data_IF_828044903448
#
_entry.id   IF_828044903448
#
_cell.length_a   1.000
_cell.length_b   1.000
_cell.length_c   1.000
_cell.angle_alpha   90.00
_cell.angle_beta   90.00
_cell.angle_gamma   90.00
#
_symmetry.space_group_name_H-M   'P 1'
#
loop_
_entity.id
_entity.type
_entity.pdbx_description
1 polymer ?
#
# COMPACT_ATOMS: atom_id res chain seq x y z
N UNK A 1 16.13 -14.27 -20.69
CA UNK A 1 17.29 -14.79 -20.48
C UNK A 1 18.24 -14.39 -21.38
N UNK A 2 19.58 -14.35 -21.24
CA UNK A 2 20.34 -13.59 -21.93
C UNK A 2 20.70 -14.62 -22.86
N UNK A 3 21.46 -14.69 -24.51
CA UNK A 3 22.13 -15.75 -24.87
C UNK A 3 23.32 -15.86 -24.15
N UNK A 4 23.77 -17.48 -23.99
CA UNK A 4 24.58 -18.09 -22.97
C UNK A 4 26.26 -17.17 -23.43
N UNK A 5 26.50 -17.02 -24.93
CA UNK A 5 27.91 -16.63 -25.52
C UNK A 5 27.70 -15.04 -24.55
N UNK A 6 27.08 -14.45 -25.11
CA UNK A 6 26.90 -12.91 -24.56
C UNK A 6 26.98 -12.57 -22.68
N UNK A 7 26.33 -14.01 -22.31
CA UNK A 7 26.33 -13.85 -20.70
C UNK A 7 27.71 -14.14 -20.01
N UNK A 8 28.72 -15.02 -20.62
CA UNK A 8 29.58 -15.21 -20.11
C UNK A 8 30.81 -13.90 -20.16
N UNK A 9 30.35 -13.28 -21.56
CA UNK A 9 30.99 -12.13 -21.68
C UNK A 9 31.16 -10.93 -20.95
N UNK A 10 29.91 -10.87 -19.94
CA UNK A 10 29.29 -9.59 -19.42
C UNK A 10 29.43 -10.29 -18.08
N UNK A 11 29.65 -8.66 -17.22
CA UNK A 11 29.56 -8.80 -15.57
C UNK A 11 28.24 -9.14 -14.94
N UNK A 12 27.30 -9.52 -13.84
CA UNK A 12 25.97 -9.31 -13.66
C UNK A 12 25.91 -7.78 -13.53
N UNK A 13 26.52 -6.93 -13.13
CA UNK A 13 25.86 -5.60 -13.32
C UNK A 13 26.21 -5.04 -14.76
N UNK A 14 26.93 -5.48 -16.02
CA UNK A 14 26.53 -4.95 -17.21
C UNK A 14 25.57 -5.97 -17.52
N UNK A 15 24.69 -6.67 -17.11
CA UNK A 15 23.44 -7.16 -17.32
C UNK A 15 22.29 -6.34 -16.95
N UNK A 16 22.60 -5.93 -15.96
CA UNK A 16 21.42 -4.74 -15.05
C UNK A 16 21.29 -3.85 -16.05
N UNK A 17 22.61 -3.21 -16.80
CA UNK A 17 22.90 -1.96 -17.64
C UNK A 17 21.82 -2.20 -18.66
N UNK A 18 21.96 -3.57 -19.58
CA UNK A 18 21.45 -3.57 -21.08
C UNK A 18 19.81 -4.21 -20.38
N UNK A 19 19.97 -4.92 -19.64
CA UNK A 19 18.01 -4.57 -18.98
C UNK A 19 17.58 -3.44 -18.71
N UNK A 20 18.09 -2.32 -18.49
CA UNK A 20 17.40 -0.66 -17.95
C UNK A 20 17.79 -0.56 -19.47
N UNK A 21 18.28 -0.20 -20.39
CA UNK A 21 18.04 0.03 -21.65
C UNK A 21 17.36 -0.20 -22.71
N UNK A 22 17.24 -1.74 -22.60
CA UNK A 22 16.06 -2.64 -23.37
C UNK A 22 15.10 -3.06 -23.08
N UNK A 23 14.85 -2.94 -21.53
CA UNK A 23 13.49 -3.71 -21.27
C UNK A 23 13.01 -3.64 -19.68
N UNK A 24 13.36 -2.03 -19.66
CA UNK A 24 13.29 -1.24 -17.94
C UNK A 24 12.04 -2.00 -17.49
N UNK A 25 11.01 -2.47 -18.01
CA UNK A 25 9.92 -3.53 -17.18
C UNK A 25 10.73 -4.84 -16.60
N UNK A 26 11.85 -5.08 -16.90
CA UNK A 26 12.22 -6.05 -16.01
C UNK A 26 13.55 -5.76 -15.26
N UNK A 27 13.65 -4.29 -14.92
CA UNK A 27 14.83 -3.85 -13.79
C UNK A 27 14.85 -4.32 -12.82
N UNK A 28 13.58 -4.25 -12.29
CA UNK A 28 13.65 -4.74 -10.29
C UNK A 28 13.77 -6.01 -10.68
N UNK A 29 13.25 -7.11 -11.41
CA UNK A 29 13.76 -8.48 -11.25
C UNK A 29 15.24 -8.68 -11.73
N UNK A 30 15.88 -8.05 -12.34
CA UNK A 30 17.15 -8.29 -13.01
C UNK A 30 18.06 -7.57 -11.94
N UNK A 31 17.55 -6.44 -11.25
CA UNK A 31 18.31 -6.17 -10.24
C UNK A 31 18.38 -6.91 -8.66
N UNK A 32 17.29 -7.44 -8.23
CA UNK A 32 17.03 -8.32 -7.34
C UNK A 32 17.93 -9.63 -7.76
N UNK A 33 17.90 -10.55 -8.68
CA UNK A 33 18.70 -11.50 -9.16
C UNK A 33 20.22 -10.44 -9.11
N UNK A 34 20.62 -9.37 -9.46
CA UNK A 34 21.55 -9.23 -9.00
C UNK A 34 22.03 -9.00 -7.72
N UNK A 35 21.45 -8.51 -6.85
CA UNK A 35 22.29 -8.25 -5.40
C UNK A 35 21.72 -10.20 -4.94
N UNK A 36 21.21 -10.58 -5.04
CA UNK A 36 21.55 -11.86 -4.56
C UNK A 36 22.53 -12.71 -5.10
N UNK A 37 23.05 -12.66 -6.35
CA UNK A 37 24.22 -12.98 -6.99
C UNK A 37 25.54 -12.48 -5.65
N UNK A 38 25.25 -10.84 -6.39
CA UNK A 38 26.78 -10.34 -5.31
C UNK A 38 26.74 -10.25 -3.78
N UNK A 39 25.67 -10.79 -3.04
CA UNK A 39 25.42 -10.97 -1.17
C UNK A 39 25.58 -12.69 -1.11
N UNK A 40 25.37 -13.27 -2.04
CA UNK A 40 25.57 -14.69 -2.10
C UNK A 40 24.12 -15.14 -1.67
N UNK A 41 23.25 -14.20 -1.17
CA UNK A 41 21.90 -14.72 -0.77
C UNK A 41 20.57 -15.33 -1.13
N UNK A 42 20.23 -16.66 -1.21
CA UNK A 42 19.34 -16.84 -1.71
C UNK A 42 17.51 -16.09 -1.95
N UNK A 43 17.46 -14.98 -1.36
CA UNK A 43 16.43 -13.90 -1.86
C UNK A 43 17.46 -12.33 -1.23
N UNK A 44 16.47 -11.66 -1.85
CA UNK A 44 16.29 -10.38 -1.14
C UNK A 44 15.34 -9.73 -0.25
N UNK A 45 14.09 -10.95 -0.44
CA UNK A 45 12.76 -10.87 0.79
C UNK A 45 13.19 -11.50 1.89
N UNK A 46 13.15 -10.51 2.77
CA UNK A 46 13.08 -10.98 4.14
C UNK A 46 12.77 -12.36 4.41
N UNK A 47 13.38 -13.17 4.80
CA UNK A 47 12.62 -14.38 5.40
C UNK A 47 11.41 -13.94 6.94
N UNK A 48 10.30 -14.39 6.94
CA UNK A 48 9.41 -14.00 7.66
C UNK A 48 9.73 -14.41 9.41
N UNK A 49 10.01 -13.38 9.59
CA UNK A 49 10.69 -13.70 11.10
C UNK A 49 10.22 -14.26 12.22
N UNK A 50 9.72 -15.43 12.89
CA UNK A 50 8.64 -15.97 13.29
C UNK A 50 8.64 -14.64 14.72
N UNK A 51 7.12 -14.29 14.92
CA UNK A 51 6.92 -13.26 16.19
C UNK A 51 7.76 -13.58 17.51
N UNK A 52 7.50 -15.70 17.66
CA UNK A 52 8.33 -16.40 18.73
C UNK A 52 9.96 -15.75 18.78
N UNK A 53 10.66 -15.56 17.51
CA UNK A 53 12.06 -15.15 17.67
C UNK A 53 12.34 -13.80 18.19
N UNK A 54 11.44 -12.52 17.40
CA UNK A 54 11.43 -11.41 17.63
C UNK A 54 10.92 -11.14 19.32
N UNK A 55 10.22 -12.45 19.83
CA UNK A 55 9.90 -12.35 21.31
C UNK A 55 11.41 -12.34 22.33
N UNK A 56 12.15 -13.48 21.41
CA UNK A 56 13.26 -14.04 21.82
C UNK A 56 14.23 -13.29 22.36
N UNK A 57 14.62 -11.95 20.92
CA UNK A 57 15.99 -11.09 20.73
C UNK A 57 15.06 -9.59 21.17
N UNK A 58 13.99 -9.58 22.28
CA UNK A 58 13.33 -8.31 22.42
C UNK A 58 13.66 -8.60 23.88
N UNK A 59 14.67 -7.42 24.30
CA UNK A 59 14.55 -7.36 25.73
C UNK A 59 13.76 -6.66 26.99
N UNK A 60 13.35 -6.93 27.91
CA UNK A 60 12.27 -5.88 28.85
C UNK A 60 11.93 -4.37 28.93
N UNK A 61 13.03 -3.82 28.28
CA UNK A 61 13.48 -2.42 28.32
C UNK A 61 13.77 -1.83 26.34
N UNK A 62 13.82 -3.11 25.85
CA UNK A 62 13.54 -2.57 24.58
C UNK A 62 12.23 -2.89 23.63
N UNK A 63 11.24 -2.39 23.22
CA UNK A 63 10.23 -2.60 23.07
C UNK A 63 10.36 -2.98 21.67
N UNK A 64 9.35 -3.58 20.92
CA UNK A 64 9.23 -3.90 19.44
C UNK A 64 7.93 -3.22 18.91
N UNK A 65 8.29 -2.58 17.96
CA UNK A 65 7.47 -1.21 17.17
C UNK A 65 7.42 -2.36 15.73
N UNK A 66 6.36 -2.56 15.53
CA UNK A 66 5.39 -2.58 14.32
C UNK A 66 5.02 -1.46 13.22
N UNK A 67 5.64 -1.84 12.43
CA UNK A 67 5.18 -0.34 11.47
C UNK A 67 4.34 -1.05 10.27
N UNK A 68 2.85 -0.79 10.94
CA UNK A 68 1.91 -1.72 10.37
C UNK A 68 1.91 -0.73 8.55
N UNK A 69 1.23 -1.73 7.83
CA UNK A 69 0.87 -0.97 6.96
C UNK A 69 -0.85 -0.76 7.36
N UNK A 70 -1.73 0.31 6.75
CA UNK A 70 -3.37 1.10 6.86
C UNK A 70 -3.91 -0.42 7.46
N UNK A 71 -4.48 -0.66 7.95
CA UNK A 71 -5.70 -2.02 8.56
C UNK A 71 -5.19 -3.01 8.71
N UNK A 72 -3.74 -3.67 8.72
CA UNK A 72 -2.95 -4.85 9.39
C UNK A 72 -2.94 -4.67 10.89
N UNK A 73 -3.41 -5.34 11.84
CA UNK A 73 -3.24 -5.57 13.36
C UNK A 73 -2.85 -6.81 13.74
N UNK A 74 -1.87 -7.13 14.57
CA UNK A 74 -0.97 -7.96 15.03
C UNK A 74 -1.60 -8.40 16.12
N UNK A 75 -2.51 -7.93 17.01
CA UNK A 75 -3.38 -8.14 18.00
C UNK A 75 -3.93 -10.38 17.91
N UNK A 76 -3.94 -9.92 17.23
CA UNK A 76 -4.39 -11.85 16.57
C UNK A 76 -3.57 -12.85 17.60
N UNK A 77 -2.44 -12.40 16.62
CA UNK A 77 -0.65 -13.42 16.01
C UNK A 77 -0.29 -13.09 17.69
N UNK A 78 -0.11 -12.08 18.03
CA UNK A 78 0.28 -11.76 19.16
C UNK A 78 -0.11 -12.52 21.32
N UNK A 79 -1.72 -12.40 20.86
CA UNK A 79 -2.65 -13.19 21.74
C UNK A 79 -2.48 -14.83 21.41
N UNK A 80 -2.71 -14.96 20.33
CA UNK A 80 -2.06 -16.67 20.16
C UNK A 80 -0.93 -17.02 20.82
N UNK A 81 0.31 -16.04 20.62
CA UNK A 81 1.38 -15.82 20.73
C UNK A 81 1.89 -16.29 22.79
N UNK A 82 0.98 -15.04 22.60
CA UNK A 82 1.18 -15.02 24.36
C UNK A 82 0.49 -15.91 25.44
N UNK A 83 -0.46 -16.82 24.74
CA UNK A 83 -1.25 -18.37 25.47
C UNK A 83 -0.23 -19.74 24.93
N UNK A 84 0.07 -19.61 23.83
CA UNK A 84 1.59 -20.27 23.75
C UNK A 84 2.21 -20.18 24.89
N UNK A 85 3.01 -19.07 25.33
CA UNK A 85 3.95 -18.85 26.22
C UNK A 85 3.56 -18.99 27.58
N UNK A 86 2.38 -18.75 27.92
CA UNK A 86 1.80 -19.17 29.03
C UNK A 86 1.78 -17.94 29.45
N UNK A 87 1.98 -16.20 28.79
CA UNK A 87 2.26 -15.25 29.50
C UNK A 87 1.17 -14.41 29.13
N UNK A 88 0.32 -13.44 29.36
CA UNK A 88 -0.85 -11.99 30.09
C UNK A 88 -0.65 -11.51 28.98
N UNK A 89 -1.34 -11.19 27.98
CA UNK A 89 -1.21 -9.78 26.88
C UNK A 89 -2.32 -8.89 27.30
N UNK A 90 -2.11 -7.61 27.72
CA UNK A 90 -2.89 -6.17 27.71
C UNK A 90 -2.87 -5.22 26.73
N UNK A 91 -3.56 -5.21 26.12
CA UNK A 91 -3.33 -4.22 24.73
C UNK A 91 -4.72 -2.80 24.82
N UNK A 92 -4.17 -1.64 24.14
CA UNK A 92 -4.97 -0.27 24.92
C UNK A 92 -4.12 0.04 23.39
N UNK A 93 -5.63 0.84 22.49
CA UNK A 93 -5.61 1.67 21.09
C UNK A 93 -5.57 2.99 21.37
N UNK A 94 -4.28 3.92 21.12
CA UNK A 94 -4.66 4.98 21.79
C UNK A 94 -5.32 5.67 20.89
N UNK A 95 -6.39 6.39 21.26
CA UNK A 95 -7.22 7.35 20.66
C UNK A 95 -8.25 8.05 21.93
N UNK A 96 -8.93 9.25 21.79
CA UNK A 96 -9.80 9.75 22.62
C UNK A 96 -9.24 10.22 23.87
N UNK A 97 -8.00 10.41 24.07
CA UNK A 97 -7.35 11.01 25.45
C UNK A 97 -6.52 10.00 26.46
N UNK A 98 -6.81 8.86 25.75
CA UNK A 98 -6.84 7.53 26.76
C UNK A 98 -4.96 7.55 27.38
N UNK A 99 -4.35 8.00 26.83
CA UNK A 99 -2.85 8.05 26.63
C UNK A 99 -2.21 8.10 28.19
N UNK A 100 -2.81 8.25 29.11
CA UNK A 100 -2.23 8.15 31.05
C UNK A 100 -2.97 7.39 31.20
N UNK A 101 -4.02 6.57 30.75
CA UNK A 101 -4.37 4.50 31.05
C UNK A 101 -3.18 3.67 30.40
N UNK A 102 -3.19 3.76 28.68
CA UNK A 102 -1.54 3.74 28.55
C UNK A 102 -0.19 3.39 29.23
N UNK A 103 -0.32 4.63 29.92
CA UNK A 103 1.10 4.99 30.69
C UNK A 103 0.86 3.78 32.18
N UNK A 104 -0.13 4.26 32.88
CA UNK A 104 -0.32 3.28 33.80
C UNK A 104 -0.42 1.26 33.67
N UNK A 105 -1.23 1.46 32.35
CA UNK A 105 -1.06 -0.02 31.84
C UNK A 105 0.18 -0.89 31.45
N UNK A 106 1.37 0.44 30.89
CA UNK A 106 2.69 -0.10 30.85
C UNK A 106 3.70 -0.10 32.06
N UNK A 107 2.99 0.88 33.08
CA UNK A 107 3.94 0.75 34.28
C UNK A 107 3.12 -0.60 35.04
N UNK A 108 1.82 -1.13 35.44
CA UNK A 108 1.61 -1.96 35.99
C UNK A 108 1.94 -3.16 34.81
N UNK A 109 2.13 -3.28 33.31
CA UNK A 109 2.75 -4.49 32.98
C UNK A 109 4.10 -4.49 33.50
N UNK A 110 5.49 -3.80 33.35
CA UNK A 110 6.81 -4.02 33.72
C UNK A 110 6.61 -3.97 35.39
N UNK A 111 5.80 -3.90 36.09
CA UNK A 111 6.09 -4.61 37.05
C UNK A 111 5.54 -5.73 37.48
N UNK A 112 4.27 -6.11 37.29
CA UNK A 112 3.64 -7.61 36.89
C UNK A 112 4.92 -8.69 35.93
N UNK A 113 5.25 -8.16 34.95
CA UNK A 113 5.62 -8.75 34.13
C UNK A 113 4.42 -9.43 32.86
N UNK A 114 3.75 -8.83 32.72
CA UNK A 114 2.87 -8.78 31.51
C UNK A 114 3.26 -8.19 30.61
N UNK A 115 2.66 -8.83 29.11
CA UNK A 115 3.25 -8.14 28.02
C UNK A 115 2.09 -7.12 27.71
N UNK A 116 2.87 -5.75 26.73
CA UNK A 116 1.89 -4.52 27.01
C UNK A 116 2.07 -4.59 25.10
N UNK A 117 0.68 -4.49 24.83
CA UNK A 117 0.59 -4.00 23.39
C UNK A 117 -0.02 -2.31 23.57
N UNK A 118 0.74 -1.62 23.11
CA UNK A 118 -0.09 0.06 22.62
C UNK A 118 -0.16 0.19 21.29
N UNK A 119 -1.27 0.14 20.66
CA UNK A 119 -1.40 0.33 19.07
C UNK A 119 -1.61 1.80 19.05
N UNK A 120 -1.69 1.94 17.44
CA UNK A 120 -1.89 3.68 16.57
C UNK A 120 -0.97 4.53 17.72
N UNK A 121 0.26 4.62 17.79
CA UNK A 121 0.75 5.13 18.29
C UNK A 121 0.74 6.75 16.78
N UNK A 122 0.91 6.24 15.89
CA UNK A 122 0.54 7.72 15.04
C UNK A 122 -0.18 8.84 15.36
N UNK A 123 -0.99 8.32 16.25
CA UNK A 123 -2.55 9.04 16.57
C UNK A 123 -2.00 10.02 17.57
N UNK A 124 -0.62 9.81 18.30
CA UNK A 124 -0.51 10.74 19.74
C UNK A 124 0.97 10.82 19.59
N UNK A 125 1.94 11.26 18.37
CA UNK A 125 3.05 10.80 18.42
C UNK A 125 4.08 12.04 19.52
N UNK A 126 3.57 13.33 19.93
CA UNK A 126 3.97 13.68 21.02
C UNK A 126 3.92 13.24 22.13
N UNK A 127 3.04 12.38 22.62
CA UNK A 127 2.96 11.34 23.67
C UNK A 127 3.89 10.68 23.60
N UNK A 128 4.07 9.84 22.65
CA UNK A 128 4.20 8.42 22.71
C UNK A 128 5.97 8.23 22.83
N UNK A 129 6.97 9.70 22.89
CA UNK A 129 8.62 9.54 23.36
C UNK A 129 7.94 9.40 24.87
N UNK A 130 7.03 9.66 25.28
CA UNK A 130 6.53 9.71 26.90
C UNK A 130 7.31 7.79 27.41
N UNK A 131 6.48 6.93 26.72
CA UNK A 131 6.43 5.28 26.82
C UNK A 131 8.33 4.97 26.55
N UNK A 132 9.45 5.60 26.12
CA UNK A 132 10.84 5.58 26.01
C UNK A 132 11.64 5.57 27.32
N UNK A 133 10.74 6.95 27.99
CA UNK A 133 11.11 7.47 29.52
C UNK A 133 11.07 7.00 30.11
N UNK A 134 9.52 5.99 30.03
CA UNK A 134 9.06 5.14 31.06
C UNK A 134 9.78 3.99 31.10
N UNK A 135 10.45 3.76 29.94
CA UNK A 135 10.84 2.37 30.00
C UNK A 135 12.26 1.88 30.33
N UNK A 136 13.11 3.50 30.01
CA UNK A 136 14.12 3.37 30.25
C UNK A 136 14.63 4.22 32.08
N UNK A 137 13.38 4.81 32.50
CA UNK A 137 13.15 4.67 34.12
C UNK A 137 13.07 3.50 34.48
N UNK A 138 12.32 2.82 33.95
CA UNK A 138 11.57 1.67 34.79
C UNK A 138 12.94 0.65 34.91
N UNK A 139 12.51 -0.62 36.07
CA UNK A 139 12.91 -1.94 36.43
C UNK A 139 11.96 -2.90 36.02
N UNK A 140 11.68 -3.00 34.62
CA UNK A 140 10.59 -4.15 33.45
C UNK A 140 11.25 -5.50 34.37
N UNK A 141 10.19 -6.23 34.66
CA UNK A 141 10.51 -8.01 35.17
C UNK A 141 10.63 -8.10 34.01
N UNK A 142 11.20 -9.53 34.19
CA UNK A 142 12.23 -10.56 33.14
C UNK A 142 11.76 -10.60 32.35
N UNK A 143 10.32 -10.86 32.23
CA UNK A 143 9.05 -11.46 31.04
C UNK A 143 8.04 -10.52 30.98
N UNK A 144 8.78 -9.28 31.01
CA UNK A 144 8.01 -8.38 30.50
C UNK A 144 8.26 -8.01 28.74
N UNK A 145 7.12 -7.72 28.22
CA UNK A 145 7.34 -7.17 26.85
C UNK A 145 6.68 -6.35 26.31
N UNK A 146 7.05 -5.23 26.10
CA UNK A 146 6.26 -4.31 25.20
C UNK A 146 6.07 -4.15 23.45
N UNK A 147 5.04 -3.78 23.27
CA UNK A 147 4.71 -4.75 21.68
C UNK A 147 3.87 -3.05 21.54
N UNK A 148 4.82 -2.14 20.58
CA UNK A 148 4.21 -1.11 20.11
C UNK A 148 3.25 -1.05 18.57
N UNK A 149 2.38 -0.05 17.98
CA UNK A 149 2.12 -0.48 16.24
C UNK A 149 2.13 1.42 16.11
N UNK A 150 2.52 1.46 15.07
CA UNK A 150 2.34 2.68 14.34
C UNK A 150 2.56 2.83 13.13
N UNK A 151 1.68 3.48 12.11
CA UNK A 151 2.14 4.09 10.74
C UNK A 151 3.02 4.70 10.94
N UNK A 152 3.83 4.69 9.15
CA UNK A 152 4.68 5.59 9.30
C UNK A 152 4.60 6.95 8.70
N UNK A 153 5.21 8.09 10.12
CA UNK A 153 4.91 9.20 10.19
C UNK A 153 6.41 10.29 10.30
N UNK A 154 6.52 10.92 9.40
CA UNK A 154 7.71 11.97 9.21
C UNK A 154 8.09 12.24 10.84
N UNK A 155 7.44 12.65 11.67
CA UNK A 155 7.90 13.25 12.56
C UNK A 155 7.22 12.18 13.89
N UNK A 156 7.51 11.08 13.50
CA UNK A 156 8.02 10.10 15.11
C UNK A 156 9.27 10.19 15.79
N UNK A 157 8.76 9.95 17.04
CA UNK A 157 10.01 10.22 17.94
C UNK A 157 11.45 9.60 17.66
N UNK A 158 12.30 9.85 17.39
CA UNK A 158 13.64 9.35 17.02
C UNK A 158 14.39 8.77 17.96
N UNK A 159 14.21 9.26 19.61
CA UNK A 159 14.88 8.38 20.70
C UNK A 159 13.91 6.89 20.58
N UNK A 160 12.56 6.94 20.62
CA UNK A 160 11.75 5.66 20.91
C UNK A 160 11.94 4.80 19.48
N UNK A 161 12.14 5.50 18.46
CA UNK A 161 12.75 4.35 16.97
C UNK A 161 14.22 3.99 17.54
N UNK A 162 15.18 4.45 17.68
CA UNK A 162 16.36 4.26 17.94
C UNK A 162 16.62 2.76 18.74
N UNK A 163 15.82 2.92 19.96
CA UNK A 163 15.56 2.39 21.43
C UNK A 163 14.64 1.12 21.03
N UNK A 164 13.87 1.11 19.91
CA UNK A 164 12.63 -0.11 19.29
C UNK A 164 13.80 -0.91 18.54
N UNK A 165 13.00 -2.47 18.35
CA UNK A 165 13.27 -3.17 17.28
C UNK A 165 12.14 -3.18 16.51
N UNK A 166 12.56 -2.60 15.40
CA UNK A 166 11.53 -2.24 13.83
C UNK A 166 11.32 -3.66 13.36
N UNK A 167 10.15 -3.37 13.41
CA UNK A 167 9.57 -5.00 12.51
C UNK A 167 8.61 -4.26 11.52
N UNK A 168 8.57 -4.77 9.67
CA UNK A 168 7.67 -4.27 9.04
C UNK A 168 6.44 -5.31 9.35
N UNK A 169 5.49 -4.63 9.80
CA UNK A 169 4.41 -5.73 9.94
C UNK A 169 3.55 -5.54 8.25
N UNK A 170 3.53 -6.16 7.82
CA UNK A 170 3.04 -5.88 6.22
C UNK A 170 2.04 -7.53 6.33
N UNK A 171 1.44 -7.85 5.41
CA UNK A 171 0.26 -8.73 4.94
C UNK A 171 1.30 -9.67 3.52
N UNK A 172 1.17 -10.39 3.44
CA UNK A 172 1.88 -11.30 2.27
C UNK A 172 0.93 -11.02 0.95
N UNK A 173 1.38 -10.07 0.01
CA UNK A 173 0.83 -9.66 -0.95
C UNK A 173 0.00 -11.01 -1.82
N UNK A 174 -1.06 -10.75 -2.53
CA UNK A 174 -2.11 -11.74 -3.17
C UNK A 174 -3.57 -12.19 -3.00
N UNK A 175 -4.01 -12.09 -3.93
CA UNK A 175 -5.77 -12.35 -2.94
C UNK A 175 -6.11 -13.61 -3.04
N UNK A 176 -5.40 -14.27 -2.93
CA UNK A 176 -5.39 -15.61 -2.00
C UNK A 176 -4.59 -15.34 -0.56
N UNK A 177 -4.14 -14.94 -0.36
CA UNK A 177 -3.42 -14.53 0.77
C UNK A 177 -4.10 -13.35 2.20
N UNK A 178 -4.81 -12.62 0.92
CA UNK A 178 -5.74 -11.72 1.86
C UNK A 178 -7.06 -12.43 1.77
N UNK A 179 -7.34 -13.38 1.45
CA UNK A 179 -8.51 -14.16 1.50
C UNK A 179 -8.45 -14.95 2.51
N UNK A 180 -7.46 -15.68 2.73
CA UNK A 180 -6.78 -16.71 3.70
C UNK A 180 -6.94 -16.09 4.90
N UNK A 181 -6.05 -14.65 4.79
CA UNK A 181 -6.31 -13.92 6.27
C UNK A 181 -7.70 -12.94 6.63
N UNK A 182 -8.42 -12.76 5.86
CA UNK A 182 -9.46 -12.55 6.17
C UNK A 182 -10.56 -13.72 6.80
N UNK A 183 -10.01 -15.01 6.06
CA UNK A 183 -10.89 -16.43 6.76
C UNK A 183 -10.28 -16.75 7.89
N UNK A 184 -9.03 -16.36 8.46
CA UNK A 184 -8.39 -16.86 9.32
C UNK A 184 -8.90 -15.70 10.63
N UNK A 185 -9.31 -14.69 10.30
CA UNK A 185 -9.71 -13.71 11.61
C UNK A 185 -11.38 -13.75 11.82
N UNK A 186 -12.12 -14.31 11.40
CA UNK A 186 -13.29 -15.08 11.27
C UNK A 186 -13.35 -15.99 12.67
N UNK A 187 -14.47 -15.48 13.81
CA UNK A 187 -14.87 -16.73 14.52
C UNK A 187 -15.53 -18.52 13.83
N UNK A 188 -15.11 -19.35 13.90
CA UNK A 188 -15.96 -20.48 13.32
C UNK A 188 -17.30 -20.82 13.86
N UNK A 189 -17.65 -20.39 14.75
CA UNK A 189 -18.90 -20.35 15.21
C UNK A 189 -19.75 -19.82 14.40
N UNK A 190 -19.47 -18.45 14.21
CA UNK A 190 -19.95 -17.56 13.64
C UNK A 190 -20.18 -18.06 12.10
N UNK A 191 -19.50 -18.31 11.76
CA UNK A 191 -19.15 -18.63 10.19
C UNK A 191 -20.36 -19.47 9.88
N UNK A 192 -19.75 -21.01 10.51
CA UNK A 192 -20.84 -22.19 10.36
C UNK A 192 -22.16 -22.13 11.08
N UNK A 193 -22.66 -21.18 11.62
CA UNK A 193 -24.06 -20.75 12.41
C UNK A 193 -25.16 -20.88 11.69
N UNK A 194 -25.09 -21.53 9.92
CA UNK A 194 -26.04 -21.74 9.57
C UNK A 194 -26.01 -22.37 8.27
N UNK A 195 -27.08 -22.13 7.43
CA UNK A 195 -26.52 -23.51 5.73
C UNK A 195 -25.64 -22.61 5.40
N UNK A 196 -25.21 -23.95 3.76
CA UNK A 196 -24.33 -23.78 2.90
C UNK A 196 -24.34 -22.60 2.56
N UNK A 197 -25.68 -21.84 2.14
CA UNK A 197 -25.71 -20.75 1.33
C UNK A 197 -25.02 -19.29 2.28
N UNK A 198 -25.53 -19.48 3.46
CA UNK A 198 -24.72 -18.41 4.42
C UNK A 198 -23.64 -18.32 4.57
N UNK A 199 -22.25 -19.25 4.31
CA UNK A 199 -21.19 -19.92 4.41
C UNK A 199 -20.76 -19.33 3.03
N UNK A 200 -21.29 -19.53 2.10
CA UNK A 200 -20.75 -19.21 0.71
C UNK A 200 -20.75 -18.12 0.31
N UNK A 201 -21.62 -16.85 0.71
CA UNK A 201 -21.71 -15.76 0.55
C UNK A 201 -21.08 -15.14 1.30
N UNK A 202 -20.75 -15.21 2.68
CA UNK A 202 -20.16 -14.66 3.48
C UNK A 202 -18.56 -14.92 2.71
N UNK A 203 -18.34 -16.26 2.32
CA UNK A 203 -17.08 -16.17 1.43
C UNK A 203 -16.93 -15.30 0.24
N UNK A 204 -17.98 -15.30 -0.55
CA UNK A 204 -18.12 -14.39 -1.46
C UNK A 204 -17.52 -13.07 -1.15
N UNK A 205 -17.64 -12.65 0.22
CA UNK A 205 -17.79 -10.89 0.82
C UNK A 205 -16.27 -10.93 0.55
N UNK A 206 -15.31 -12.16 1.46
CA UNK A 206 -14.14 -12.59 1.42
C UNK A 206 -13.33 -12.52 0.50
N UNK A 207 -13.76 -12.87 -1.11
CA UNK A 207 -13.11 -12.70 -2.36
C UNK A 207 -12.95 -11.39 -2.42
N UNK A 208 -14.39 -10.88 -2.62
CA UNK A 208 -14.74 -9.24 -3.48
C UNK A 208 -13.90 -8.69 -2.66
N UNK A 209 -13.82 -8.63 -1.19
CA UNK A 209 -12.94 -7.98 -0.49
C UNK A 209 -11.19 -7.33 -0.68
N UNK A 210 -10.83 -8.86 -1.12
CA UNK A 210 -9.44 -9.13 -0.97
C UNK A 210 -9.14 -8.72 -2.33
N UNK A 211 -10.24 -8.69 -3.51
CA UNK A 211 -9.79 -8.53 -4.55
C UNK A 211 -9.78 -6.64 -4.81
N UNK A 212 -10.43 -6.07 -4.46
CA UNK A 212 -10.82 -4.65 -4.45
C UNK A 212 -9.26 -4.38 -3.68
N UNK A 213 -9.04 -4.77 -2.73
CA UNK A 213 -7.67 -4.62 -2.13
C UNK A 213 -6.62 -4.91 -2.80
N UNK A 214 -6.28 -5.99 -3.44
CA UNK A 214 -5.04 -6.05 -4.06
C UNK A 214 -4.59 -5.07 -4.86
N UNK A 215 -5.53 -4.94 -5.84
CA UNK A 215 -6.00 -3.48 -6.93
C UNK A 215 -5.57 -2.49 -6.76
N UNK A 216 -5.45 -2.40 -5.32
CA UNK A 216 -4.28 -0.89 -5.23
C UNK A 216 -3.43 -0.88 -4.95
N UNK A 217 -2.65 -2.22 -5.15
CA UNK A 217 -1.14 -2.17 -5.56
C UNK A 217 -0.74 -2.02 -7.06
N UNK A 218 -1.92 -1.31 -8.00
CA UNK A 218 -1.61 -1.33 -9.29
C UNK A 218 -2.07 0.34 -10.07
N UNK A 219 -1.96 0.88 -9.18
CA UNK A 219 -2.20 2.33 -9.19
C UNK A 219 -1.09 2.81 -10.82
N UNK A 220 -1.58 3.82 -11.51
CA UNK A 220 -2.77 4.13 -11.89
C UNK A 220 -4.29 2.82 -12.78
N UNK A 221 -3.85 1.82 -13.08
CA UNK A 221 -4.44 0.67 -13.66
C UNK A 221 -5.33 -0.49 -13.19
N UNK A 222 -5.18 -0.51 -11.53
CA UNK A 222 -5.96 -0.81 -10.99
C UNK A 222 -7.07 -0.03 -10.54
N UNK A 223 -6.65 1.22 -9.65
CA UNK A 223 -7.40 2.05 -9.12
C UNK A 223 -7.00 3.54 -9.85
N UNK A 224 -7.83 4.76 -9.89
CA UNK A 224 -6.96 6.22 -11.02
C UNK A 224 -6.19 6.49 -9.35
N UNK A 225 -7.18 6.26 -7.89
CA UNK A 225 -6.08 6.76 -6.74
C UNK A 225 -6.22 5.18 -5.94
N UNK A 226 -5.78 5.69 -4.67
CA UNK A 226 -5.11 5.04 -3.80
C UNK A 226 -6.90 5.19 -2.95
N UNK A 227 -7.38 3.87 -2.85
CA UNK A 227 -8.67 3.88 -2.00
C UNK A 227 -8.20 2.78 -1.13
N UNK A 228 -8.88 3.12 0.23
CA UNK A 228 -8.45 2.74 1.52
C UNK A 228 -9.85 2.04 1.89
N UNK A 229 -10.20 0.53 1.53
CA UNK A 229 -11.01 -0.40 2.05
C UNK A 229 -10.51 -1.23 3.27
N UNK A 230 -11.68 -0.98 4.33
CA UNK A 230 -11.36 -1.28 5.70
C UNK A 230 -11.64 -2.63 5.95
N UNK A 231 -11.14 -2.77 7.13
CA UNK A 231 -12.21 -3.91 8.02
C UNK A 231 -13.41 -3.66 8.40
N UNK A 232 -13.71 -2.62 8.75
CA UNK A 232 -15.04 -2.33 8.90
C UNK A 232 -16.23 -2.35 7.36
N UNK A 233 -15.49 -2.18 6.27
CA UNK A 233 -16.24 -2.48 5.08
C UNK A 233 -16.51 -3.93 4.49
N UNK A 234 -15.84 -4.62 5.01
CA UNK A 234 -15.73 -6.51 4.77
C UNK A 234 -17.46 -6.45 5.71
N UNK A 235 -17.16 -6.45 7.33
CA UNK A 235 -18.00 -6.25 8.65
C UNK A 235 -18.99 -6.16 7.72
N UNK A 236 -19.48 -4.86 7.28
CA UNK A 236 -20.84 -4.12 7.01
C UNK A 236 -21.34 -5.05 5.39
N UNK A 237 -20.03 -5.48 4.58
CA UNK A 237 -20.61 -6.58 3.55
C UNK A 237 -21.16 -7.64 3.87
N UNK A 238 -20.65 -8.35 4.88
CA UNK A 238 -20.49 -9.61 5.74
C UNK A 238 -22.53 -9.62 6.52
N UNK A 239 -22.62 -8.17 6.61
CA UNK A 239 -23.88 -7.94 7.59
C UNK A 239 -25.09 -7.64 6.73
N UNK A 240 -25.03 -7.02 5.49
CA UNK A 240 -25.69 -6.92 4.16
C UNK A 240 -25.82 -8.50 3.60
N UNK A 241 -25.00 -9.20 3.34
CA UNK A 241 -25.38 -10.56 2.76
C UNK A 241 -26.06 -11.27 3.15
N UNK A 242 -26.00 -10.83 5.07
CA UNK A 242 -26.62 -11.98 5.92
C UNK A 242 -27.99 -11.76 5.86
N UNK A 243 -28.11 -9.97 5.84
CA UNK A 243 -29.77 -10.00 5.69
C UNK A 243 -30.41 -9.84 4.17
N UNK A 244 -29.81 -10.03 3.14
CA UNK A 244 -30.26 -10.37 2.02
C UNK A 244 -30.48 -12.00 1.70
N UNK A 245 -29.77 -12.50 2.88
CA UNK A 245 -30.31 -14.06 2.70
C UNK A 245 -31.77 -14.18 3.43
N UNK A 246 -32.52 -15.54 2.84
CA UNK A 246 -34.00 -15.82 3.24
C UNK A 246 -33.70 -16.95 3.86
N UNK A 247 -35.00 -17.37 4.70
CA UNK A 247 -35.45 -18.64 5.32
C UNK A 247 -35.27 -19.86 4.59
N UNK A 248 -34.94 -19.88 3.17
CA UNK A 248 -35.39 -20.75 1.95
C UNK A 248 -33.32 -20.86 1.26
N UNK A 249 -32.56 -20.09 2.11
CA UNK A 249 -31.35 -20.16 1.74
C UNK A 249 -30.98 -19.48 0.28
N UNK A 250 -32.27 -19.12 0.09
CA UNK A 250 -32.35 -18.15 -1.39
C UNK A 250 -31.46 -16.59 -1.55
N UNK A 251 -30.57 -15.64 -2.10
CA UNK A 251 -30.17 -14.57 -2.27
C UNK A 251 -30.76 -13.48 -2.50
N UNK A 252 -31.38 -12.72 -2.02
CA UNK A 252 -31.94 -10.88 -2.84
C UNK A 252 -30.84 -10.70 -3.53
N UNK A 253 -30.07 -10.75 -4.39
CA UNK A 253 -28.62 -10.47 -5.25
C UNK A 253 -29.17 -9.11 -5.57
N UNK A 254 -30.34 -8.73 -6.48
CA UNK A 254 -30.53 -7.04 -6.25
C UNK A 254 -30.22 -6.01 -5.23
N UNK A 255 -30.57 -6.71 -4.41
CA UNK A 255 -30.36 -5.69 -3.22
C UNK A 255 -29.26 -5.60 -2.12
N UNK A 256 -28.68 -6.98 -2.30
CA UNK A 256 -27.14 -6.88 -1.73
C UNK A 256 -26.25 -6.04 -2.69
N UNK A 257 -26.54 -6.46 -3.88
CA UNK A 257 -25.70 -5.81 -4.91
C UNK A 257 -25.82 -4.06 -4.74
N UNK A 258 -27.25 -3.73 -4.78
CA UNK A 258 -27.49 -2.14 -4.66
C UNK A 258 -26.49 -1.81 -3.60
N UNK A 259 -26.96 -2.21 -2.04
CA UNK A 259 -26.00 -2.04 -0.93
C UNK A 259 -24.62 -1.60 -1.37
N UNK A 260 -23.98 -3.09 -1.58
CA UNK A 260 -22.93 -3.19 -1.99
C UNK A 260 -21.59 -1.67 -2.70
N UNK A 261 -22.65 -1.54 -3.88
CA UNK A 261 -22.10 -0.95 -4.84
C UNK A 261 -22.29 0.33 -4.73
N UNK A 262 -23.20 0.73 -3.65
CA UNK A 262 -23.70 2.43 -3.58
C UNK A 262 -23.25 3.02 -1.66
N UNK A 263 -23.27 1.70 -1.04
CA UNK A 263 -23.83 2.31 0.42
C UNK A 263 -22.39 1.78 0.80
N UNK A 264 -21.69 0.75 0.52
CA UNK A 264 -20.44 0.00 1.63
C UNK A 264 -19.44 0.18 0.54
N UNK A 265 -19.09 0.29 -0.56
CA UNK A 265 -17.73 0.10 -1.09
C UNK A 265 -17.89 1.38 -2.62
N UNK A 266 -19.19 1.83 -2.65
CA UNK A 266 -19.02 2.81 -3.93
C UNK A 266 -19.17 4.09 -2.75
N UNK A 267 -19.25 4.25 -1.82
CA UNK A 267 -19.00 5.43 -0.94
C UNK A 267 -17.91 6.06 -1.00
N UNK A 268 -16.71 4.73 -0.89
CA UNK A 268 -15.46 4.95 -0.92
C UNK A 268 -14.69 5.53 -1.67
N UNK A 269 -15.66 5.77 -3.71
CA UNK A 269 -14.86 6.31 -4.17
C UNK A 269 -15.48 6.60 -5.03
N UNK A 270 -14.70 8.13 -5.24
CA UNK A 270 -15.36 9.45 -6.33
C UNK A 270 -14.93 9.51 -7.56
N UNK A 271 -14.40 8.47 -8.68
CA UNK A 271 -14.18 8.36 -9.61
C UNK A 271 -15.41 7.65 -10.53
N UNK A 272 -15.74 8.16 -11.30
CA UNK A 272 -16.62 7.39 -12.22
C UNK A 272 -16.55 6.44 -12.79
N UNK A 273 -15.52 6.12 -13.48
CA UNK A 273 -14.64 5.03 -13.98
C UNK A 273 -14.53 3.51 -13.12
N UNK A 274 -13.66 4.21 -11.77
CA UNK A 274 -13.53 3.45 -10.58
C UNK A 274 -14.80 2.68 -10.11
N UNK A 275 -15.56 3.80 -10.16
CA UNK A 275 -17.31 3.11 -9.68
C UNK A 275 -17.71 1.96 -10.52
N UNK A 276 -17.31 2.63 -11.75
CA UNK A 276 -17.86 1.63 -12.84
C UNK A 276 -17.40 0.02 -12.54
N UNK A 277 -15.65 -0.09 -11.85
CA UNK A 277 -15.21 -1.75 -12.00
C UNK A 277 -15.54 -1.97 -10.56
N UNK A 278 -15.98 -1.16 -9.64
CA UNK A 278 -17.03 -1.42 -8.64
C UNK A 278 -17.91 -2.71 -8.76
N UNK A 279 -18.67 -1.84 -9.32
CA UNK A 279 -20.32 -2.54 -9.87
C UNK A 279 -20.32 -3.41 -10.56
N UNK A 280 -19.07 -3.34 -11.27
CA UNK A 280 -18.54 -4.72 -12.50
C UNK A 280 -18.31 -6.13 -11.24
N UNK A 281 -17.81 -6.06 -10.40
CA UNK A 281 -17.02 -7.28 -9.40
C UNK A 281 -18.17 -7.01 -8.69
N UNK A 282 -19.06 -6.40 -7.92
CA UNK A 282 -20.04 -6.68 -7.31
C UNK A 282 -21.00 -7.78 -8.24
N UNK A 283 -21.26 -7.26 -9.46
CA UNK A 283 -22.08 -7.93 -10.43
C UNK A 283 -21.88 -9.34 -10.70
N UNK A 284 -20.49 -9.40 -11.08
CA UNK A 284 -19.57 -11.08 -10.87
C UNK A 284 -19.74 -11.65 -10.19
N UNK A 285 -18.90 -11.43 -8.90
CA UNK A 285 -19.10 -12.10 -7.82
C UNK A 285 -20.30 -12.39 -7.08
N UNK A 286 -21.12 -11.53 -6.88
CA UNK A 286 -22.73 -11.92 -6.09
C UNK A 286 -23.41 -11.94 -7.21
N UNK A 287 -23.73 -13.27 -7.37
CA UNK A 287 -24.50 -13.54 -8.48
C UNK A 287 -24.42 -15.46 -8.41
N UNK A 288 -25.92 -16.01 -8.38
CA UNK A 288 -26.03 -17.71 -8.74
C UNK A 288 -25.07 -18.56 -9.04
N UNK A 289 -24.69 -17.40 -10.50
CA UNK A 289 -23.81 -18.01 -11.01
C UNK A 289 -22.35 -18.53 -10.72
N UNK A 290 -21.91 -17.83 -9.64
CA UNK A 290 -20.97 -17.94 -9.27
C UNK A 290 -20.10 -18.95 -8.01
N UNK A 291 -21.78 -19.29 -7.83
CA UNK A 291 -22.05 -20.02 -6.48
C UNK A 291 -22.11 -21.26 -7.46
N UNK A 292 -22.87 -21.50 -8.85
CA UNK A 292 -23.02 -22.69 -8.75
C UNK A 292 -21.85 -23.46 -9.91
N UNK A 293 -21.26 -22.42 -10.90
CA UNK A 293 -20.03 -23.05 -11.62
C UNK A 293 -18.61 -22.05 -11.24
N UNK A 294 -18.48 -21.54 -10.10
CA UNK A 294 -17.33 -21.15 -10.08
C UNK A 294 -17.43 -19.45 -10.98
N UNK A 295 -16.95 -18.43 -10.32
CA UNK A 295 -16.81 -17.50 -11.08
C UNK A 295 -15.25 -17.11 -11.62
N UNK A 296 -14.58 -16.37 -12.05
CA UNK A 296 -13.82 -15.81 -12.88
C UNK A 296 -12.55 -15.56 -11.86
N UNK A 297 -13.72 -14.51 -11.05
CA UNK A 297 -12.88 -13.61 -9.82
C UNK A 297 -12.97 -14.99 -8.55
N UNK A 298 -13.31 -15.55 -8.33
CA UNK A 298 -13.40 -16.82 -7.12
C UNK A 298 -11.99 -17.44 -7.51
N UNK A 299 -11.16 -17.60 -6.48
CA UNK A 299 -10.00 -18.62 -6.10
C UNK A 299 -10.15 -19.99 -6.62
N UNK A 300 -11.21 -20.39 -6.55
CA UNK A 300 -11.49 -21.95 -6.51
C UNK A 300 -13.31 -22.14 -6.54
N UNK A 301 -13.69 -22.86 -7.03
CA UNK A 301 -15.41 -23.47 -7.19
C UNK A 301 -15.69 -23.97 -5.65
N UNK A 302 -16.46 -23.08 -5.07
CA UNK A 302 -17.06 -22.87 -3.60
C UNK A 302 -17.67 -24.11 -3.03
N UNK A 303 -16.75 -24.94 -1.98
CA UNK A 303 -17.10 -25.99 -1.36
C UNK A 303 -19.28 -25.92 -1.27
N UNK A 304 -19.86 -27.26 -1.16
CA UNK A 304 -21.00 -26.77 -0.27
C UNK A 304 -20.96 -27.65 1.30
N UNK A 305 -20.25 -26.54 1.32
CA UNK A 305 -20.18 -27.21 3.06
C UNK A 305 -20.06 -25.79 3.81
N UNK A 306 -20.80 -26.05 5.02
CA UNK A 306 -20.14 -24.75 5.84
C UNK A 306 -19.36 -24.49 6.99
N UNK A 307 -18.42 -25.79 6.68
CA UNK A 307 -17.10 -25.64 7.68
C UNK A 307 -15.93 -24.77 7.02
N UNK A 308 -15.70 -23.98 7.73
CA UNK A 308 -14.51 -22.58 7.75
C UNK A 308 -13.13 -23.22 7.60
N UNK A 309 -12.73 -24.88 7.92
CA UNK A 309 -11.82 -25.18 7.85
C UNK A 309 -11.30 -25.62 6.31
N UNK A 310 -12.54 -26.24 5.89
CA UNK A 310 -12.78 -26.84 4.48
C UNK A 310 -12.15 -25.81 3.54
N UNK A 311 -13.33 -24.43 3.62
CA UNK A 311 -12.86 -23.52 2.77
C UNK A 311 -11.33 -23.02 2.93
N UNK A 312 -10.78 -22.76 4.15
CA UNK A 312 -9.10 -23.15 4.57
C UNK A 312 -7.93 -24.04 3.67
N UNK A 313 -8.61 -25.28 3.53
CA UNK A 313 -8.22 -26.09 2.97
C UNK A 313 -8.29 -26.15 1.52
N UNK A 314 -9.25 -25.83 0.82
CA UNK A 314 -9.63 -25.49 -0.52
C UNK A 314 -8.39 -24.53 -1.10
N UNK A 315 -8.21 -22.99 -0.30
CA UNK A 315 -7.75 -22.28 -0.35
C UNK A 315 -6.52 -22.76 -0.46
N UNK A 316 -5.63 -23.76 0.24
CA UNK A 316 -4.67 -24.11 0.37
C UNK A 316 -4.52 -24.98 -1.29
N UNK A 317 -5.27 -25.80 -1.51
CA UNK A 317 -4.86 -26.46 -2.61
C UNK A 317 -5.44 -26.11 -3.93
N UNK A 318 -5.72 -25.10 -4.13
CA UNK A 318 -5.74 -24.24 -5.24
C UNK A 318 -4.76 -23.65 -6.34
N UNK A 319 -4.66 -24.65 -7.64
CA UNK A 319 -4.09 -24.82 -8.43
C UNK A 319 -4.02 -23.30 -9.20
N UNK A 320 -4.95 -22.13 -8.82
CA UNK A 320 -4.94 -21.38 -9.38
C UNK A 320 -3.91 -20.20 -8.99
N UNK A 321 -2.71 -20.32 -9.03
CA UNK A 321 -1.46 -19.71 -8.76
C UNK A 321 -1.58 -18.04 -8.62
N UNK A 322 -0.94 -17.79 -7.38
CA UNK A 322 -1.12 -16.06 -6.81
C UNK A 322 -1.07 -14.84 -7.94
N UNK A 323 -0.21 -15.63 -8.80
CA UNK A 323 0.85 -14.45 -9.72
C UNK A 323 -0.30 -14.20 -10.92
N UNK A 324 -1.43 -15.10 -11.31
CA UNK A 324 -2.24 -14.60 -12.17
C UNK A 324 -3.62 -13.31 -12.11
N UNK A 325 -2.90 -12.49 -12.88
CA UNK A 325 -3.53 -11.18 -12.68
C UNK A 325 -4.72 -11.21 -13.83
N UNK A 326 -5.20 -12.57 -14.38
CA UNK A 326 -7.04 -12.70 -14.66
C UNK A 326 -8.08 -12.60 -14.09
N UNK A 327 -7.27 -13.23 -12.59
CA UNK A 327 -8.47 -12.83 -11.18
C UNK A 327 -8.79 -11.54 -11.00
N UNK A 328 -8.01 -10.58 -11.19
CA UNK A 328 -7.67 -9.10 -10.93
C UNK A 328 -8.43 -8.64 -12.88
N UNK A 329 -9.14 -9.32 -13.40
CA UNK A 329 -9.42 -9.12 -15.07
C UNK A 329 -8.56 -7.49 -15.44
N UNK A 330 -7.08 -7.93 -15.46
CA UNK A 330 -6.41 -6.98 -15.81
C UNK A 330 -5.71 -7.40 -17.03
N UNK A 331 -5.21 -6.32 -17.44
CA UNK A 331 -4.51 -6.59 -19.01
C UNK A 331 -3.29 -7.43 -18.49
N UNK A 332 -2.50 -8.16 -19.35
CA UNK A 332 -1.40 -9.15 -18.95
C UNK A 332 -0.08 -8.15 -19.30
N UNK A 333 -0.02 -6.67 -19.66
CA UNK A 333 0.64 -5.93 -19.65
C UNK A 333 0.36 -4.85 -18.69
N UNK A 334 -0.06 -4.99 -17.63
CA UNK A 334 -0.15 -3.91 -16.37
C UNK A 334 0.51 -4.37 -15.32
N UNK A 335 1.14 -5.63 -15.20
CA UNK A 335 2.05 -5.88 -14.21
C UNK A 335 3.48 -5.31 -14.95
N UNK A 336 3.61 -4.98 -16.47
CA UNK A 336 4.76 -4.82 -16.92
C UNK A 336 4.32 -2.99 -16.84
N UNK A 337 3.43 -2.72 -16.81
CA UNK A 337 3.33 -1.05 -16.50
C UNK A 337 3.26 -0.74 -14.55
N UNK A 338 3.75 -1.83 -13.67
CA UNK A 338 3.62 -1.66 -12.61
C UNK A 338 5.33 -1.93 -11.99
N UNK A 339 5.61 -2.69 -13.22
CA UNK A 339 7.36 -3.12 -12.79
C UNK A 339 7.89 -2.10 -13.49
N UNK A 340 7.83 -1.31 -14.46
CA UNK A 340 8.02 0.17 -14.77
C UNK A 340 8.14 1.09 -13.61
N UNK A 341 6.93 1.56 -13.26
CA UNK A 341 6.74 2.26 -12.25
C UNK A 341 7.79 2.12 -11.15
N UNK A 342 7.69 1.08 -10.84
CA UNK A 342 8.71 0.22 -9.53
C UNK A 342 9.81 0.66 -9.88
N UNK A 343 10.71 0.23 -10.96
CA UNK A 343 11.77 0.44 -11.50
C UNK A 343 12.24 1.90 -10.96
N UNK A 344 11.39 2.63 -12.05
CA UNK A 344 11.65 4.05 -11.22
C UNK A 344 11.88 4.55 -10.27
N UNK A 345 10.82 3.71 -9.69
CA UNK A 345 10.77 4.63 -8.18
C UNK A 345 11.89 4.25 -7.28
N UNK A 346 12.58 3.26 -7.66
CA UNK A 346 13.63 2.47 -6.73
C UNK A 346 14.85 3.34 -7.75
N UNK A 347 15.06 3.76 -8.81
CA UNK A 347 16.28 4.72 -9.22
C UNK A 347 15.91 5.77 -8.80
N UNK A 348 14.93 6.43 -8.27
CA UNK A 348 14.95 7.93 -7.80
C UNK A 348 15.53 7.83 -6.32
N UNK A 349 14.71 6.64 -6.07
CA UNK A 349 15.38 6.63 -4.50
C UNK A 349 16.51 5.95 -4.18
N UNK A 350 17.69 5.82 -4.81
CA UNK A 350 18.49 5.16 -5.11
C UNK A 350 19.85 6.65 -5.42
N UNK A 351 19.22 7.53 -6.50
CA UNK A 351 19.46 8.70 -6.91
C UNK A 351 19.68 9.95 -5.48
N UNK A 352 18.88 9.92 -4.92
CA UNK A 352 17.94 10.86 -4.07
C UNK A 352 19.46 10.23 -2.67
N UNK A 353 19.34 9.23 -2.27
CA UNK A 353 20.73 8.64 -1.32
C UNK A 353 21.97 8.86 -1.65
N UNK A 354 22.09 8.70 -2.89
CA UNK A 354 23.35 9.57 -3.64
C UNK A 354 23.64 10.85 -3.40
N UNK A 355 22.37 12.14 -3.53
CA UNK A 355 22.37 13.14 -3.26
C UNK A 355 22.83 13.84 -1.83
N UNK A 356 22.14 12.76 -0.76
CA UNK A 356 22.71 12.70 0.08
C UNK A 356 24.11 12.70 0.91
N UNK A 357 24.82 12.06 0.23
CA UNK A 357 26.27 11.72 0.52
C UNK A 357 26.75 12.71 0.07
N UNK A 358 26.97 13.28 -0.71
CA UNK A 358 27.73 14.10 -1.49
C UNK A 358 28.06 16.19 -0.69
N UNK A 359 26.88 15.75 0.32
CA UNK A 359 27.29 16.93 0.93
C UNK A 359 28.00 16.63 1.88
N UNK A 360 29.69 17.51 1.84
CA UNK A 360 30.59 17.03 2.75
C UNK A 360 30.02 17.22 4.75
N UNK A 361 30.34 16.57 5.19
CA UNK A 361 30.32 16.14 6.87
C UNK A 361 31.13 17.24 7.74
N UNK A 362 31.90 18.76 6.85
CA UNK A 362 32.04 19.56 7.48
C UNK A 362 32.05 20.98 7.47
N UNK A 363 30.84 21.30 6.57
CA UNK A 363 30.08 22.72 6.55
C UNK A 363 28.71 22.29 6.99
N UNK A 364 28.42 23.40 8.23
CA UNK A 364 27.19 23.36 8.30
C UNK A 364 26.43 24.29 7.23
N UNK A 365 25.98 24.42 6.14
CA UNK A 365 25.64 25.15 5.11
C UNK A 365 24.35 24.62 6.01
N UNK A 366 23.88 26.22 6.29
CA UNK A 366 22.52 26.70 6.44
C UNK A 366 21.34 25.50 5.90
N UNK A 367 20.53 25.30 6.42
CA UNK A 367 19.55 24.04 6.46
C UNK A 367 19.51 25.01 4.29
N UNK A 368 19.18 24.33 3.01
CA UNK A 368 18.08 24.35 2.09
C UNK A 368 18.90 25.66 1.16
N UNK A 369 20.18 25.77 1.25
CA UNK A 369 20.82 26.85 0.27
C UNK A 369 21.51 25.54 -1.04
N UNK A 370 20.83 25.33 -1.60
CA UNK A 370 20.69 24.99 -3.31
C UNK A 370 22.37 25.79 -3.93
N UNK A 371 22.99 24.63 -4.07
CA UNK A 371 24.19 24.96 -5.08
C UNK A 371 23.94 25.67 -5.98
N UNK A 372 23.28 27.24 -6.23
CA UNK A 372 23.47 27.50 -7.75
C UNK A 372 24.00 27.50 -8.73
N UNK A 373 25.04 27.21 -8.47
CA UNK A 373 26.03 27.01 -9.65
C UNK A 373 26.19 26.04 -10.15
N UNK A 374 26.07 24.81 -9.63
CA UNK A 374 25.83 23.30 -10.37
C UNK A 374 24.29 23.33 -10.70
N UNK A 375 23.06 23.69 -10.13
CA UNK A 375 21.91 24.18 -10.87
C UNK A 375 22.02 24.91 -12.18
N UNK A 376 22.78 25.72 -11.88
CA UNK A 376 22.66 26.67 -13.16
C UNK A 376 23.48 25.58 -14.29
N UNK A 377 24.41 24.94 -14.33
CA UNK A 377 24.66 24.14 -15.22
C UNK A 377 23.85 23.57 -15.28
N UNK A 378 22.73 23.06 -15.05
CA UNK A 378 22.22 21.93 -15.73
C UNK A 378 20.91 22.38 -16.12
N UNK A 379 20.54 23.80 -15.24
CA UNK A 379 19.26 24.59 -16.44
C UNK A 379 20.02 25.61 -17.42
N UNK A 380 21.06 25.43 -17.70
CA UNK A 380 21.91 25.62 -18.85
C UNK A 380 21.04 25.09 -20.07
N UNK A 381 20.92 24.22 -20.24
CA UNK A 381 20.74 23.55 -21.31
C UNK A 381 19.45 23.58 -21.55
N UNK A 382 18.27 23.71 -20.96
CA UNK A 382 17.03 23.89 -21.00
C UNK A 382 16.73 25.05 -20.93
N UNK A 383 17.49 26.25 -20.34
CA UNK A 383 17.55 27.68 -20.81
C UNK A 383 18.01 27.78 -22.07
N UNK A 384 19.24 27.06 -22.57
CA UNK A 384 19.48 27.63 -24.24
C UNK A 384 18.33 27.30 -24.86
N UNK A 385 17.93 26.20 -24.61
CA UNK A 385 16.73 25.48 -25.31
C UNK A 385 15.38 26.55 -25.41
N UNK A 386 15.21 26.96 -24.37
CA UNK A 386 14.03 27.99 -24.30
C UNK A 386 14.46 28.99 -24.81
N UNK A 387 15.14 29.40 -24.64
CA UNK A 387 15.94 31.21 -25.24
C UNK A 387 15.99 31.01 -26.74
N UNK A 388 16.24 29.57 -27.25
CA UNK A 388 16.23 30.24 -28.61
C UNK A 388 14.95 29.42 -29.08
N UNK A 389 13.36 28.42 -28.71
CA UNK A 389 12.46 29.06 -29.05
C UNK A 389 11.98 29.49 -28.90
N UNK A 390 11.92 30.58 -27.59
CA UNK A 390 11.26 31.87 -27.33
C UNK A 390 11.64 33.14 -28.63
N UNK A 391 12.90 32.79 -28.68
CA UNK A 391 13.29 33.86 -29.98
C UNK A 391 12.67 33.76 -31.43
N UNK A 392 12.40 32.54 -31.66
CA UNK A 392 11.79 31.91 -32.80
C UNK A 392 10.17 32.46 -33.02
N UNK A 393 9.74 32.34 -31.79
CA UNK A 393 8.02 32.93 -31.70
C UNK A 393 8.22 34.19 -30.90
N UNK A 394 9.04 34.79 -30.79
CA UNK A 394 9.18 36.38 -30.16
C UNK A 394 7.89 37.33 -30.84
N UNK A 395 7.84 37.38 -31.91
CA UNK A 395 7.49 38.08 -33.05
C UNK A 395 5.62 37.76 -32.95
N UNK A 396 5.05 36.61 -33.27
CA UNK A 396 3.93 35.93 -33.18
C UNK A 396 3.20 36.14 -31.81
N UNK A 397 4.22 36.24 -29.99
CA UNK A 397 3.81 36.54 -29.30
C UNK A 397 3.55 37.85 -28.98
N UNK A 398 3.80 38.58 -29.71
CA UNK A 398 4.04 40.70 -29.15
C UNK A 398 2.80 40.93 -30.48
N UNK A 399 2.25 40.17 -31.20
CA UNK A 399 1.07 40.34 -32.16
C UNK A 399 -0.18 40.55 -31.35
N UNK A 400 -1.02 41.86 -31.31
CA UNK A 400 -2.01 42.46 -30.80
C UNK A 400 -3.14 41.87 -30.83
N UNK A 401 -3.44 40.59 -30.52
CA UNK A 401 -4.73 39.17 -30.32
C UNK A 401 -5.89 40.29 -29.60
N UNK A 402 -6.75 39.82 -30.69
CA UNK A 402 -8.41 40.09 -30.16
C UNK A 402 -9.15 39.35 -29.74
N UNK A 403 -9.74 39.92 -28.42
CA UNK A 403 -10.62 39.42 -27.37
C UNK A 403 -11.45 38.84 -28.56
N UNK A 404 -12.11 37.45 -28.38
CA UNK A 404 -13.12 36.81 -28.54
C UNK A 404 -14.82 37.94 -28.55
N UNK A 405 -15.26 37.83 -29.35
CA UNK A 405 -16.84 38.90 -29.22
C UNK A 405 -17.89 38.00 -29.62
N UNK A 406 -18.67 38.41 -29.18
CA UNK A 406 -20.12 37.45 -29.13
C UNK A 406 -20.64 37.14 -30.72
N UNK A 407 -20.24 38.22 -31.64
CA UNK A 407 -20.12 38.47 -33.03
C UNK A 407 -19.65 36.76 -33.71
N UNK A 408 -18.52 36.73 -33.08
CA UNK A 408 -17.50 35.05 -33.61
C UNK A 408 -18.59 33.77 -33.08
N UNK A 409 -18.30 32.90 -34.63
CA UNK A 409 -18.54 31.64 -34.23
C UNK A 409 -17.91 30.95 -32.91
N UNK A 410 -18.47 29.95 -32.28
CA UNK A 410 -17.93 29.32 -31.05
C UNK A 410 -16.49 28.53 -31.17
N UNK A 411 -16.34 28.31 -32.74
CA UNK A 411 -15.04 27.35 -32.71
C UNK A 411 -14.07 28.67 -33.07
N UNK A 412 -14.77 29.70 -33.85
CA UNK A 412 -13.22 31.37 -33.73
C UNK A 412 -12.92 32.45 -32.06
N UNK A 413 -14.41 32.01 -31.29
CA UNK A 413 -14.19 32.18 -30.34
C UNK A 413 -13.19 31.54 -28.99
N UNK A 414 -13.48 29.92 -29.31
CA UNK A 414 -12.63 29.34 -28.92
C UNK A 414 -11.07 29.61 -29.13
N UNK A 415 -10.54 29.62 -30.59
CA UNK A 415 -9.54 29.61 -31.17
C UNK A 415 -8.81 30.75 -30.73
N UNK A 416 -9.32 32.06 -30.78
CA UNK A 416 -8.91 33.11 -30.06
C UNK A 416 -8.81 33.14 -28.61
N UNK A 417 -9.79 32.95 -27.59
CA UNK A 417 -9.37 32.67 -26.53
C UNK A 417 -8.22 31.89 -26.24
N UNK A 418 -7.61 30.94 -26.53
CA UNK A 418 -6.78 29.92 -26.48
C UNK A 418 -5.54 30.24 -27.12
N UNK A 419 -5.68 31.29 -27.97
CA UNK A 419 -4.09 31.84 -28.75
C UNK A 419 -3.93 32.65 -27.69
N UNK A 420 -5.08 33.44 -26.92
CA UNK A 420 -4.42 34.19 -25.87
C UNK A 420 -4.09 34.16 -24.95
N UNK A 421 -4.58 32.98 -24.18
CA UNK A 421 -4.24 32.14 -23.07
C UNK A 421 -2.89 31.55 -23.12
N UNK A 422 -2.22 30.91 -24.39
CA UNK A 422 -1.31 30.11 -24.82
C UNK A 422 -0.17 31.28 -24.64
N UNK A 423 -0.35 32.90 -25.37
CA UNK A 423 0.47 34.15 -25.37
C UNK A 423 0.49 34.57 -23.82
N UNK A 424 -0.32 34.60 -23.09
CA UNK A 424 -0.24 35.22 -21.71
C UNK A 424 0.78 33.99 -20.98
N UNK A 425 0.27 32.97 -21.34
CA UNK A 425 1.54 31.47 -20.82
C UNK A 425 2.80 31.74 -21.15
N UNK A 426 3.03 31.77 -22.54
CA UNK A 426 3.93 32.56 -23.28
C UNK A 426 4.95 33.67 -22.29
N UNK A 427 4.32 34.64 -22.31
CA UNK A 427 4.61 35.93 -21.95
C UNK A 427 5.31 35.71 -20.58
N UNK A 428 4.04 35.11 -19.66
CA UNK A 428 4.84 35.12 -18.37
C UNK A 428 5.55 33.73 -18.01
N UNK A 429 5.84 33.04 -19.30
CA UNK A 429 7.51 32.34 -18.85
C UNK A 429 8.53 32.82 -19.45
N UNK A 430 8.35 33.53 -20.47
CA UNK A 430 9.66 34.44 -21.01
C UNK A 430 9.53 36.06 -19.80
N UNK A 431 9.02 35.93 -19.14
CA UNK A 431 9.29 37.69 -17.93
C UNK A 431 9.74 36.29 -16.91
N UNK A 432 9.41 35.29 -16.35
CA UNK A 432 9.92 34.67 -15.22
C UNK A 432 11.53 33.81 -15.85
N UNK A 433 11.52 34.23 -16.41
CA UNK A 433 13.15 33.48 -16.94
C UNK A 433 13.64 34.63 -17.29
N UNK A 434 13.28 35.97 -18.25
CA UNK A 434 14.40 36.98 -18.26
C UNK A 434 14.74 37.93 -16.80
N UNK A 435 14.16 37.70 -15.54
CA UNK A 435 14.73 37.84 -14.32
C UNK A 435 15.31 37.65 -13.93
N UNK A 436 16.42 36.85 -14.05
CA UNK A 436 17.68 36.24 -13.40
C UNK A 436 18.69 36.02 -13.96
#
# INVERSE_FOLDING_TARGET
KFPQEIALKLTSFQKVLIVQTLRPDRLESALVKFTTEVLTVPSISSSTSPLHTLCQAAEGVRPILFIVTPGADPTRELTELAASTGQKLVSMAIGGGNEQEALEMLRNGMVEGHWVLIMNLHLALAWAGKIEVELRNGKPHRDFRCWLTTEPRENFPTILLESSLKVAFEFPPGVRNNVKRICESWDSRWFEAGDVSRSQVLFLCACFHAAVQERTSFIPQGWTKDYEFSTADLKSACETALQALKDDGSVEWPTLRGILENAVYGCRVDNTFDLRLVRQYVKDIFAQQAIDNGGDLLPFRLPATTSLGTFKSHLDHSERSGDDLTHLKMAPNADRALQLTNSERVLAQIRMLRIRQVQPSGQQSAEGTIDMISLRGELEILWAFWESRAREHQAAASEPLRPAESTDSPTAAFVKADTLLATEIFTTVCLSTHST
#
